data_IF_853071254215
#
_entry.id   IF_853071254215
#
_cell.length_a   1.000
_cell.length_b   1.000
_cell.length_c   1.000
_cell.angle_alpha   90.00
_cell.angle_beta   90.00
_cell.angle_gamma   90.00
#
_symmetry.space_group_name_H-M   'P 1'
#
loop_
_entity.id
_entity.type
_entity.pdbx_description
1 polymer ?
#
# COMPACT_ATOMS: atom_id res chain seq x y z
N UNK A 1 10.21 24.56 9.97
CA UNK A 1 11.16 23.61 9.86
C UNK A 1 12.26 24.49 10.04
N UNK A 2 13.49 23.28 10.59
CA UNK A 2 14.81 23.48 10.59
C UNK A 2 15.48 23.37 9.22
N UNK A 3 16.40 23.89 8.47
CA UNK A 3 17.21 23.29 7.99
C UNK A 3 17.55 21.54 7.98
N UNK A 4 17.85 21.39 8.91
CA UNK A 4 18.08 19.94 9.03
C UNK A 4 16.55 18.99 9.38
N UNK A 5 15.76 19.39 9.38
CA UNK A 5 13.66 18.33 9.30
C UNK A 5 14.07 18.50 7.45
N UNK A 6 14.15 19.69 7.20
CA UNK A 6 14.05 19.48 5.55
C UNK A 6 15.27 18.30 4.82
N UNK A 7 15.98 18.32 5.23
CA UNK A 7 17.48 17.52 4.93
C UNK A 7 17.22 16.05 5.32
N UNK A 8 16.63 16.14 6.10
CA UNK A 8 15.92 14.43 6.79
C UNK A 8 14.73 14.16 5.64
N UNK A 9 14.35 14.99 5.64
CA UNK A 9 12.45 14.74 4.55
C UNK A 9 12.87 14.10 3.60
N UNK A 10 14.43 14.63 2.81
CA UNK A 10 14.69 15.17 1.25
C UNK A 10 15.52 13.55 1.46
N UNK A 11 16.16 12.87 2.56
CA UNK A 11 17.04 11.55 2.25
C UNK A 11 15.79 10.12 2.59
N UNK A 12 14.47 10.60 3.48
CA UNK A 12 13.71 9.69 4.07
C UNK A 12 12.72 9.22 2.78
N UNK A 13 12.74 10.64 1.70
CA UNK A 13 11.46 10.52 0.37
C UNK A 13 12.16 9.86 -0.48
N UNK A 14 13.49 10.05 -0.34
CA UNK A 14 14.60 9.50 -1.70
C UNK A 14 14.81 7.87 -1.46
N UNK A 15 15.28 7.44 -0.24
CA UNK A 15 15.17 6.32 0.20
C UNK A 15 13.69 5.47 0.22
N UNK A 16 12.86 5.98 0.33
CA UNK A 16 11.51 5.23 -0.06
C UNK A 16 11.19 5.47 -1.03
N UNK A 17 11.51 5.64 -1.99
CA UNK A 17 11.05 5.80 -3.74
C UNK A 17 11.95 5.31 -4.03
N UNK A 18 13.09 5.01 -3.68
CA UNK A 18 14.32 3.80 -3.81
C UNK A 18 13.79 2.29 -3.90
N UNK A 19 13.56 2.48 -2.25
CA UNK A 19 12.87 0.99 -1.95
C UNK A 19 11.52 0.38 -2.77
N UNK A 20 10.55 1.05 -2.99
CA UNK A 20 9.31 1.06 -3.86
C UNK A 20 10.17 0.28 -5.31
N UNK A 21 10.98 1.46 -6.42
CA UNK A 21 11.48 0.97 -7.07
C UNK A 21 12.56 -0.54 -7.41
N UNK A 22 12.91 -1.01 -6.41
CA UNK A 22 13.47 -1.76 -6.01
C UNK A 22 12.67 -3.18 -6.14
N UNK A 23 11.53 -2.26 -5.17
CA UNK A 23 10.44 -3.86 -4.59
C UNK A 23 10.14 -4.10 -5.95
N UNK A 24 9.48 -2.82 -6.69
CA UNK A 24 8.92 -3.13 -8.00
C UNK A 24 9.51 -3.42 -9.71
N UNK A 25 11.10 -3.52 -9.54
CA UNK A 25 11.82 -4.08 -10.39
C UNK A 25 11.19 -5.28 -9.99
N UNK A 26 12.22 -6.05 -9.44
CA UNK A 26 12.09 -7.38 -8.83
C UNK A 26 11.22 -8.51 -9.41
N UNK A 27 10.00 -7.88 -9.81
CA UNK A 27 8.79 -9.17 -10.59
C UNK A 27 8.98 -9.21 -12.00
N UNK A 28 9.85 -8.34 -12.44
CA UNK A 28 10.23 -8.06 -13.47
C UNK A 28 11.23 -9.44 -14.08
N UNK A 29 12.58 -9.85 -13.27
CA UNK A 29 13.33 -10.89 -13.77
C UNK A 29 12.35 -12.14 -13.70
N UNK A 30 10.90 -12.07 -13.00
CA UNK A 30 10.37 -13.37 -12.81
C UNK A 30 8.99 -13.57 -13.52
N UNK A 31 8.89 -12.15 -14.56
CA UNK A 31 7.57 -12.49 -15.52
C UNK A 31 6.82 -13.60 -16.12
N UNK A 32 7.94 -14.36 -16.29
CA UNK A 32 7.45 -15.73 -17.13
C UNK A 32 6.99 -16.81 -16.10
N UNK A 33 7.60 -16.40 -15.08
CA UNK A 33 7.05 -17.47 -13.67
C UNK A 33 6.08 -16.95 -12.96
N UNK A 34 4.80 -17.55 -13.02
CA UNK A 34 3.64 -17.53 -12.32
C UNK A 34 3.46 -17.72 -11.12
N UNK A 35 4.27 -18.85 -10.41
CA UNK A 35 4.47 -19.32 -9.51
C UNK A 35 5.18 -18.15 -8.25
N UNK A 36 6.17 -17.45 -8.99
CA UNK A 36 6.57 -16.39 -8.21
C UNK A 36 6.33 -15.07 -7.96
N UNK A 37 5.57 -14.62 -9.31
CA UNK A 37 3.96 -13.92 -9.04
C UNK A 37 2.83 -13.99 -8.13
N UNK A 38 2.67 -15.39 -7.86
CA UNK A 38 1.36 -15.62 -7.54
C UNK A 38 1.87 -15.57 -5.35
N UNK A 39 3.44 -15.94 -5.28
CA UNK A 39 4.10 -15.50 -4.14
C UNK A 39 4.00 -14.26 -3.63
N UNK A 40 4.50 -13.37 -4.68
CA UNK A 40 4.73 -12.09 -4.28
C UNK A 40 3.35 -11.26 -4.30
N UNK A 41 2.17 -11.82 -4.61
CA UNK A 41 1.08 -11.14 -4.99
C UNK A 41 0.62 -11.48 -3.34
N UNK A 42 0.90 -12.96 -2.86
CA UNK A 42 0.42 -13.68 -1.58
C UNK A 42 1.17 -13.00 -0.59
N UNK A 43 2.55 -12.95 -0.51
CA UNK A 43 2.84 -11.82 0.10
C UNK A 43 2.18 -10.13 0.71
N UNK A 44 2.14 -9.82 -0.38
CA UNK A 44 1.37 -9.00 -0.34
C UNK A 44 -0.49 -8.56 0.13
N UNK A 45 -0.91 -9.43 -0.05
CA UNK A 45 -1.99 -9.93 0.78
C UNK A 45 -1.86 -10.27 2.39
N UNK A 46 -0.73 -10.51 3.21
CA UNK A 46 -0.64 -10.23 4.29
C UNK A 46 0.15 -9.08 4.76
N UNK A 47 0.87 -8.67 3.90
CA UNK A 47 0.86 -7.06 4.06
C UNK A 47 -0.29 -5.92 4.21
N UNK A 48 -0.66 -6.16 3.57
CA UNK A 48 -2.41 -5.15 3.44
C UNK A 48 -3.19 -5.88 4.63
N UNK A 49 -3.12 -6.90 4.94
CA UNK A 49 -4.47 -7.38 6.16
C UNK A 49 -3.58 -6.72 7.14
N UNK A 50 -2.25 -7.30 7.10
CA UNK A 50 -1.36 -6.91 8.77
C UNK A 50 -1.56 -5.06 8.67
N UNK A 51 -0.66 -4.34 7.70
CA UNK A 51 -0.40 -3.25 7.64
C UNK A 51 -2.52 -2.52 8.28
N UNK A 52 -3.45 -3.08 7.76
CA UNK A 52 -5.22 -2.82 7.99
C UNK A 52 -4.86 -3.22 9.66
N UNK A 53 -5.21 -4.03 10.28
CA UNK A 53 -5.56 -4.92 11.20
C UNK A 53 -4.88 -4.64 12.68
N UNK A 54 -3.34 -4.35 12.30
CA UNK A 54 -2.44 -4.70 13.52
C UNK A 54 -1.44 -2.90 13.47
N UNK A 55 -1.82 -2.33 12.68
CA UNK A 55 -1.14 -0.53 13.17
C UNK A 55 -2.57 0.19 12.52
N UNK A 56 -3.25 0.43 11.28
CA UNK A 56 -3.93 1.72 10.75
C UNK A 56 -4.99 1.60 11.40
N UNK A 57 -5.86 0.51 11.83
CA UNK A 57 -6.70 0.50 12.46
C UNK A 57 -6.96 0.78 13.86
N UNK A 58 -5.93 0.47 14.61
CA UNK A 58 -5.41 0.99 15.59
C UNK A 58 -5.41 2.06 16.45
N UNK A 59 -4.54 2.56 15.66
CA UNK A 59 -3.76 3.90 15.40
C UNK A 59 -4.57 4.85 15.35
N UNK A 60 -5.83 4.83 14.04
CA UNK A 60 -6.98 5.85 13.59
C UNK A 60 -7.90 5.57 15.12
N UNK A 61 -8.06 4.00 15.66
CA UNK A 61 -8.71 4.08 16.91
C UNK A 61 -8.68 5.30 17.73
N UNK A 62 -7.56 5.64 18.30
CA UNK A 62 -7.03 6.38 19.46
C UNK A 62 -6.70 7.37 18.65
N UNK A 63 -6.76 7.91 17.68
CA UNK A 63 -7.13 9.27 16.91
C UNK A 63 -8.65 9.65 16.78
N UNK A 64 -9.43 9.21 16.27
CA UNK A 64 -11.06 9.00 16.30
C UNK A 64 -11.95 8.66 16.86
N UNK A 65 -11.94 7.30 17.80
CA UNK A 65 -12.66 7.03 18.54
C UNK A 65 -13.99 6.24 17.59
N UNK A 66 -15.06 6.41 17.68
CA UNK A 66 -16.43 5.97 17.68
C UNK A 66 -16.28 6.34 16.32
N UNK A 67 -15.71 7.20 15.85
CA UNK A 67 -15.91 7.61 14.14
C UNK A 67 -15.17 6.66 13.37
N UNK A 68 -14.25 5.84 14.08
CA UNK A 68 -12.97 5.17 13.32
C UNK A 68 -14.32 3.42 12.28
N UNK A 69 -15.35 3.30 12.63
CA UNK A 69 -15.73 2.12 11.76
C UNK A 69 -16.28 3.24 10.36
N UNK A 70 -16.83 4.47 10.54
CA UNK A 70 -17.53 5.21 9.45
C UNK A 70 -16.51 5.24 8.22
N UNK A 71 -15.30 5.96 8.70
CA UNK A 71 -14.00 6.16 8.36
C UNK A 71 -13.26 4.84 7.02
N UNK A 72 -13.61 3.94 7.80
CA UNK A 72 -13.01 2.53 7.56
C UNK A 72 -13.84 2.20 6.26
N UNK A 73 -15.23 2.31 6.78
CA UNK A 73 -16.12 1.43 6.22
C UNK A 73 -16.54 2.45 4.31
N UNK A 74 -16.13 3.97 4.71
CA UNK A 74 -15.98 4.83 3.64
C UNK A 74 -14.63 4.62 2.88
N UNK A 75 -13.98 4.50 3.23
CA UNK A 75 -12.33 3.69 2.19
C UNK A 75 -12.95 2.87 1.63
N UNK A 76 -13.45 1.49 2.11
CA UNK A 76 -13.28 0.35 1.80
C UNK A 76 -14.66 0.51 0.34
N UNK A 77 -15.76 1.39 0.57
CA UNK A 77 -16.86 1.26 0.20
C UNK A 77 -16.45 2.03 -1.39
N UNK A 78 -15.72 3.17 -0.83
CA UNK A 78 -15.17 4.10 -2.15
C UNK A 78 -14.45 3.49 -3.25
N UNK A 79 -13.31 2.32 -3.03
CA UNK A 79 -12.59 1.38 -3.62
C UNK A 79 -13.63 0.44 -4.68
N UNK A 80 -14.42 -0.14 -3.59
CA UNK A 80 -15.49 -0.94 -4.19
C UNK A 80 -16.40 -0.13 -5.18
N UNK A 81 -16.88 0.84 -4.98
CA UNK A 81 -17.46 1.47 -6.39
C UNK A 81 -16.76 2.05 -7.24
N UNK A 82 -16.10 2.34 -6.99
CA UNK A 82 -14.11 2.90 -8.27
C UNK A 82 -14.35 1.76 -9.01
N UNK A 83 -13.90 0.50 -8.22
CA UNK A 83 -14.00 -0.51 -9.33
C UNK A 83 -15.12 -1.25 -9.67
N UNK A 84 -16.09 -1.30 -9.27
CA UNK A 84 -17.34 -1.39 -9.72
C UNK A 84 -17.99 -1.04 -10.89
N UNK A 85 -17.81 0.62 -10.94
CA UNK A 85 -18.53 1.15 -11.94
C UNK A 85 -17.35 2.27 -13.11
N UNK A 86 -16.21 2.14 -12.38
CA UNK A 86 -14.91 3.29 -13.18
C UNK A 86 -14.27 2.54 -13.98
N UNK A 87 -13.83 1.55 -13.05
CA UNK A 87 -12.35 0.48 -13.26
C UNK A 87 -12.91 -0.65 -14.32
N UNK A 88 -14.00 -0.77 -14.13
CA UNK A 88 -15.06 -1.76 -15.46
C UNK A 88 -15.01 -1.31 -16.73
N UNK A 89 -14.03 -1.59 -17.62
CA UNK A 89 -14.91 -2.07 -19.06
C UNK A 89 -15.60 -2.99 -19.36
N UNK A 90 -16.37 -2.61 -20.54
CA UNK A 90 -17.30 -3.58 -21.31
C UNK A 90 -16.03 -3.98 -22.03
N UNK A 91 -15.73 -5.84 -21.63
CA UNK A 91 -15.18 -6.53 -22.41
C UNK A 91 -16.07 -7.17 -23.58
N UNK A 92 -16.00 -7.34 -24.80
CA UNK A 92 -16.68 -8.18 -25.99
C UNK A 92 -16.72 -9.46 -25.83
N UNK A 93 -15.62 -10.36 -25.00
CA UNK A 93 -15.43 -11.26 -25.20
C UNK A 93 -15.95 -12.10 -23.69
N UNK A 94 -16.24 -13.30 -24.18
CA UNK A 94 -17.27 -13.81 -22.73
C UNK A 94 -16.12 -14.93 -21.97
N UNK A 95 -14.40 -14.60 -22.40
CA UNK A 95 -13.57 -15.55 -21.59
C UNK A 95 -12.51 -14.57 -20.71
N UNK A 96 -12.41 -13.25 -20.25
CA UNK A 96 -11.50 -12.81 -19.59
C UNK A 96 -11.66 -13.20 -18.36
N UNK A 97 -10.91 -14.02 -17.79
CA UNK A 97 -11.09 -13.84 -16.09
C UNK A 97 -10.33 -12.96 -15.04
N UNK A 98 -9.82 -11.92 -15.75
CA UNK A 98 -8.55 -10.95 -15.23
C UNK A 98 -9.86 -10.02 -15.54
N UNK A 99 -9.95 -9.21 -14.17
CA UNK A 99 -10.61 -7.73 -14.35
C UNK A 99 -9.71 -7.14 -13.28
N UNK A 100 -10.19 -6.06 -13.64
CA UNK A 100 -8.50 -4.68 -13.51
C UNK A 100 -8.27 -4.50 -12.27
N UNK A 101 -7.80 -6.07 -11.41
CA UNK A 101 -7.10 -6.08 -10.01
C UNK A 101 -6.20 -5.27 -9.73
N UNK A 102 -4.95 -5.15 -10.74
CA UNK A 102 -4.17 -4.53 -10.13
C UNK A 102 -4.06 -2.84 -10.87
N UNK A 103 -5.17 -2.03 -11.43
CA UNK A 103 -5.84 -0.89 -10.97
C UNK A 103 -6.32 -0.32 -9.92
N UNK A 104 -6.86 -1.03 -9.02
CA UNK A 104 -8.00 -1.19 -7.56
C UNK A 104 -6.73 -1.07 -6.85
N UNK A 105 -5.61 -1.88 -6.86
CA UNK A 105 -4.61 -2.05 -6.04
C UNK A 105 -3.73 -0.82 -6.39
N UNK A 106 -3.67 -0.31 -7.46
CA UNK A 106 -2.38 0.66 -7.72
C UNK A 106 -3.28 2.03 -6.95
N UNK A 107 -4.79 2.49 -7.07
CA UNK A 107 -5.02 3.31 -6.68
C UNK A 107 -5.05 3.35 -5.03
N UNK A 108 -5.43 1.92 -4.43
CA UNK A 108 -5.12 1.81 -3.10
C UNK A 108 -3.77 1.85 -2.37
N UNK A 109 -3.10 1.53 -2.90
CA UNK A 109 -1.97 1.50 -2.53
C UNK A 109 -1.22 3.04 -2.48
N UNK A 110 -1.63 3.62 -3.35
CA UNK A 110 -0.96 4.89 -3.92
C UNK A 110 -1.77 6.24 -3.03
N UNK A 111 -3.32 6.00 -2.82
CA UNK A 111 -4.12 6.37 -1.58
C UNK A 111 -3.09 6.56 -0.15
N UNK A 112 -2.90 5.22 -0.05
CA UNK A 112 -2.30 4.76 1.33
C UNK A 112 -1.23 5.37 1.50
N UNK A 113 -0.10 5.72 0.22
CA UNK A 113 1.09 6.11 0.14
C UNK A 113 1.11 7.39 0.86
N UNK A 114 0.46 8.18 -0.25
CA UNK A 114 -0.16 9.56 0.45
C UNK A 114 -0.35 10.11 1.37
N UNK A 115 -1.12 8.88 2.35
CA UNK A 115 -1.13 9.43 3.82
C UNK A 115 -0.09 9.19 4.71
N UNK A 116 0.70 7.89 4.02
CA UNK A 116 1.78 7.40 4.90
C UNK A 116 2.91 8.87 4.46
N UNK A 117 3.06 9.51 3.49
CA UNK A 117 3.57 10.61 3.25
C UNK A 117 3.37 11.58 4.01
N UNK A 118 2.11 11.85 4.34
CA UNK A 118 1.25 12.95 5.47
C UNK A 118 1.69 12.57 7.00
N UNK A 119 1.71 11.39 7.02
CA UNK A 119 2.23 10.69 8.32
C UNK A 119 3.81 11.20 8.51
N UNK A 120 4.69 11.02 7.58
CA UNK A 120 6.20 11.07 7.37
C UNK A 120 6.62 12.75 7.71
N UNK A 121 5.81 13.29 6.99
CA UNK A 121 5.78 14.50 7.07
C UNK A 121 5.71 15.46 8.58
N UNK A 122 4.65 14.97 9.08
CA UNK A 122 4.41 15.10 10.53
C UNK A 122 5.28 14.67 11.39
N UNK A 123 5.60 13.53 10.91
CA UNK A 123 6.59 12.74 12.43
C UNK A 123 7.95 13.37 12.69
N UNK A 124 8.93 13.59 10.75
CA UNK A 124 9.81 14.60 11.12
C UNK A 124 10.10 15.92 11.81
N UNK A 125 9.20 16.63 12.21
CA UNK A 125 8.80 17.51 12.80
C UNK A 125 8.85 17.42 14.44
N UNK A 126 9.06 15.72 14.62
CA UNK A 126 9.38 15.85 16.04
C UNK A 126 10.56 14.53 16.07
N UNK A 127 11.50 15.25 16.91
CA UNK A 127 13.41 14.55 16.42
C UNK A 127 13.23 13.33 16.68
N UNK A 128 12.19 12.22 17.06
CA UNK A 128 12.59 10.95 17.99
C UNK A 128 11.57 9.92 16.75
N UNK A 129 10.56 11.16 16.43
CA UNK A 129 9.24 9.82 15.92
C UNK A 129 9.36 9.80 13.88
N UNK A 130 10.43 10.94 12.90
CA UNK A 130 10.54 11.05 11.93
C UNK A 130 11.09 9.91 11.99
N UNK A 131 12.93 9.20 12.27
CA UNK A 131 13.13 8.07 12.03
C UNK A 131 12.61 6.39 12.43
N UNK A 132 11.46 6.45 13.23
CA UNK A 132 10.79 5.57 13.86
C UNK A 132 10.25 4.91 12.11
N UNK A 133 8.62 6.35 12.17
CA UNK A 133 8.34 6.54 10.60
C UNK A 133 8.68 5.80 9.48
N UNK A 134 9.97 6.26 9.29
CA UNK A 134 10.78 6.15 8.25
C UNK A 134 11.11 4.62 8.25
N UNK A 135 11.43 4.18 9.24
CA UNK A 135 11.82 2.64 8.92
C UNK A 135 10.29 1.60 8.99
N UNK A 136 9.53 2.05 10.13
CA UNK A 136 8.35 1.41 9.80
C UNK A 136 7.53 1.44 8.00
N UNK A 137 7.74 2.15 7.51
CA UNK A 137 7.65 2.71 5.70
C UNK A 137 8.62 1.75 4.76
N UNK A 138 9.83 1.98 5.21
CA UNK A 138 11.15 1.17 3.91
C UNK A 138 9.89 -0.34 4.34
N UNK A 139 9.84 -0.88 5.55
CA UNK A 139 9.72 -2.48 5.71
C UNK A 139 8.51 -2.52 5.00
N UNK A 140 7.48 -2.03 5.03
CA UNK A 140 6.30 -2.84 4.17
C UNK A 140 6.39 -1.95 2.50
N UNK A 141 7.03 -0.62 2.24
CA UNK A 141 6.65 -0.25 0.90
C UNK A 141 8.05 -1.52 0.08
N UNK A 142 8.68 -2.06 0.03
CA UNK A 142 9.14 -3.27 -0.69
C UNK A 142 8.23 -4.41 -1.14
N UNK A 143 7.85 -4.82 -0.01
CA UNK A 143 6.57 -6.06 -0.35
C UNK A 143 5.34 -5.69 -1.08
N UNK A 144 4.95 -3.96 -0.81
CA UNK A 144 3.85 -3.27 -1.10
C UNK A 144 4.16 -3.25 -3.00
N UNK A 145 5.23 -3.21 -3.06
CA UNK A 145 5.58 -2.81 -4.60
C UNK A 145 5.89 -4.04 -5.48
N UNK A 146 6.50 -5.11 -4.49
CA UNK A 146 6.38 -6.48 -5.74
C UNK A 146 5.14 -7.04 -5.28
N UNK A 147 3.94 -6.67 -5.12
CA UNK A 147 2.45 -7.46 -5.37
C UNK A 147 2.14 -6.39 -6.11
N UNK A 148 2.12 -5.17 -5.98
CA UNK A 148 1.98 -4.58 -7.12
C UNK A 148 2.15 -4.46 -8.19
N UNK A 149 3.31 -4.88 -9.05
CA UNK A 149 3.91 -5.10 -10.44
C UNK A 149 3.78 -6.47 -10.50
N UNK A 150 3.34 -7.23 -9.67
CA UNK A 150 3.36 -8.76 -9.87
C UNK A 150 1.63 -8.79 -10.47
N UNK A 151 1.30 -8.25 -9.60
CA UNK A 151 -0.55 -8.11 -10.26
C UNK A 151 -0.61 -8.06 -11.98
N UNK A 152 0.12 -6.51 -12.22
CA UNK A 152 -0.19 -5.75 -13.61
C UNK A 152 0.87 -6.80 -14.33
N UNK A 153 2.37 -7.15 -14.20
CA UNK A 153 2.64 -8.55 -14.98
C UNK A 153 1.53 -9.74 -15.32
N UNK A 154 0.83 -10.19 -14.19
CA UNK A 154 -0.08 -11.34 -14.51
C UNK A 154 -1.35 -10.73 -14.92
N UNK A 155 -1.55 -9.75 -15.36
CA UNK A 155 -3.07 -9.25 -16.15
C UNK A 155 -2.21 -9.00 -17.71
N UNK A 156 -0.50 -9.21 -17.12
CA UNK A 156 -0.45 -9.17 -19.21
C UNK A 156 -0.36 -7.54 -19.50
N UNK A 157 -0.15 -6.42 -18.28
CA UNK A 157 0.28 -4.99 -18.39
C UNK A 157 1.61 -4.88 -19.19
N UNK A 158 1.74 -4.03 -20.49
CA UNK A 158 2.99 -3.64 -20.74
C UNK A 158 3.94 -3.05 -19.82
N UNK A 159 5.40 -3.08 -19.95
CA UNK A 159 6.59 -2.96 -19.23
C UNK A 159 6.17 -1.36 -18.68
N UNK A 160 6.18 -0.61 -19.83
CA UNK A 160 6.02 0.83 -20.50
C UNK A 160 4.27 1.22 -19.06
N UNK A 161 3.88 0.72 -18.86
CA UNK A 161 2.34 1.00 -18.08
C UNK A 161 3.15 1.16 -16.98
N UNK A 162 3.68 -0.32 -16.60
CA UNK A 162 4.09 -0.76 -15.28
C UNK A 162 5.05 0.53 -14.68
N UNK A 163 6.09 0.62 -15.42
CA UNK A 163 6.65 2.14 -15.11
C UNK A 163 6.26 2.72 -14.66
N UNK A 164 5.50 3.45 -15.42
CA UNK A 164 4.37 4.63 -15.09
C UNK A 164 3.85 4.31 -13.61
N UNK A 165 3.15 3.41 -13.80
CA UNK A 165 2.65 3.07 -12.24
C UNK A 165 3.23 2.90 -10.86
N UNK A 166 4.44 2.31 -11.17
CA UNK A 166 5.50 2.57 -10.16
C UNK A 166 6.23 3.83 -9.81
N UNK A 167 6.28 4.01 -11.19
CA UNK A 167 6.99 5.84 -10.34
C UNK A 167 6.21 6.31 -10.04
N UNK A 168 4.69 6.61 -10.59
CA UNK A 168 3.78 7.35 -9.88
C UNK A 168 3.32 6.84 -8.04
N UNK A 169 3.56 5.81 -8.29
CA UNK A 169 3.19 4.98 -6.84
C UNK A 169 4.58 5.42 -6.02
N UNK A 170 5.92 5.73 -6.50
CA UNK A 170 6.52 5.63 -5.48
C UNK A 170 6.73 7.05 -5.26
N UNK A 171 6.16 7.83 -6.09
CA UNK A 171 6.26 9.41 -5.87
C UNK A 171 5.42 9.90 -4.45
N UNK A 172 3.80 9.05 -4.23
CA UNK A 172 2.88 9.38 -3.70
C UNK A 172 3.30 9.40 -2.30
N UNK A 173 4.43 8.58 -1.17
CA UNK A 173 4.77 9.20 -0.45
C UNK A 173 6.00 10.45 -0.64
N UNK A 174 6.66 11.21 -0.94
CA UNK A 174 7.77 12.14 -0.93
C UNK A 174 6.09 13.59 -1.35
N UNK A 175 4.90 13.23 -2.18
CA UNK A 175 4.05 13.92 -2.38
C UNK A 175 3.04 14.50 -1.13
N UNK A 176 3.16 13.32 -0.46
CA UNK A 176 2.16 13.30 0.62
C UNK A 176 2.95 14.46 1.79
N UNK A 177 4.42 13.92 1.91
CA UNK A 177 5.40 14.63 2.61
C UNK A 177 5.46 16.46 2.60
N UNK A 178 5.23 16.49 1.39
CA UNK A 178 5.50 18.07 0.69
C UNK A 178 3.56 18.63 1.15
N UNK A 179 2.78 17.81 0.93
CA UNK A 179 1.68 18.42 1.05
C UNK A 179 1.53 19.07 2.64
N UNK A 180 2.06 17.77 3.84
CA UNK A 180 2.18 18.03 4.80
C UNK A 180 3.57 19.72 5.01
N UNK A 181 4.15 19.11 4.75
CA UNK A 181 5.31 20.90 4.51
C UNK A 181 4.62 22.31 4.29
N UNK A 182 3.60 22.10 2.90
CA UNK A 182 3.41 23.15 2.36
C UNK A 182 2.24 23.88 3.24
N UNK A 183 0.64 22.61 4.06
CA UNK A 183 -0.44 22.93 3.59
C UNK A 183 -0.68 22.67 5.14
N UNK A 184 -0.34 21.10 5.57
CA UNK A 184 -0.79 20.81 6.68
C UNK A 184 -0.07 21.12 8.09
N UNK A 185 0.95 21.62 8.31
CA UNK A 185 1.78 21.72 9.22
C UNK A 185 1.11 22.04 10.79
N UNK A 186 -0.66 22.45 10.90
CA UNK A 186 -1.49 22.57 11.95
C UNK A 186 -2.65 21.86 12.03
N UNK A 187 -2.35 20.78 10.84
CA UNK A 187 -3.79 19.59 10.90
C UNK A 187 -4.54 19.12 12.29
N UNK A 188 -5.36 18.82 12.56
CA UNK A 188 -5.76 18.42 13.38
C UNK A 188 -5.33 16.21 13.89
N UNK A 189 -4.87 15.86 14.64
CA UNK A 189 -5.21 14.62 14.80
C UNK A 189 -6.12 13.68 13.94
N UNK A 190 -7.43 14.67 14.29
CA UNK A 190 -8.96 13.99 14.30
C UNK A 190 -8.35 13.74 12.84
N UNK A 191 -7.93 14.77 11.88
CA UNK A 191 -8.11 14.46 10.34
C UNK A 191 -7.13 13.41 9.74
N UNK A 192 -5.64 13.21 11.01
CA UNK A 192 -4.66 12.54 9.97
C UNK A 192 -5.16 11.51 10.55
N UNK A 193 -5.74 10.81 11.88
CA UNK A 193 -6.62 9.62 12.00
C UNK A 193 -7.96 9.07 11.25
N UNK A 194 -8.80 10.05 10.74
CA UNK A 194 -9.26 9.75 9.80
C UNK A 194 -9.13 9.48 7.97
N UNK A 195 -8.03 10.08 7.84
CA UNK A 195 -6.96 9.82 6.76
C UNK A 195 -7.06 8.24 6.67
N UNK A 196 -6.12 7.89 8.15
CA UNK A 196 -5.47 6.34 8.33
C UNK A 196 -6.69 6.02 8.05
N UNK A 197 -7.78 5.72 8.66
CA UNK A 197 -8.82 4.89 9.18
C UNK A 197 -9.30 4.88 7.78
N UNK A 198 -9.45 6.03 6.32
CA UNK A 198 -10.57 5.80 5.31
C UNK A 198 -9.34 4.87 4.35
N UNK A 199 -8.03 4.65 4.60
CA UNK A 199 -7.14 4.50 3.83
C UNK A 199 -6.62 2.67 4.43
N UNK A 200 -7.67 2.30 5.65
CA UNK A 200 -7.14 0.90 5.90
C UNK A 200 -8.70 0.63 5.69
N UNK A 201 -9.49 1.19 5.01
CA UNK A 201 -10.86 0.65 4.49
C UNK A 201 -10.25 0.01 3.25
N UNK A 202 -9.58 1.02 2.65
CA UNK A 202 -9.43 0.73 1.13
C UNK A 202 -7.98 -0.18 1.11
N UNK A 203 -7.29 -0.42 1.99
CA UNK A 203 -6.50 -2.03 2.06
C UNK A 203 -7.35 -2.70 2.36
N UNK A 204 -8.13 -3.06 3.29
CA UNK A 204 -9.29 -4.22 3.36
C UNK A 204 -9.80 -4.38 2.46
N UNK A 205 -10.45 -3.77 1.03
CA UNK A 205 -11.31 -3.81 0.29
C UNK A 205 -10.20 -4.37 -0.91
N UNK A 206 -8.68 -3.69 -1.35
CA UNK A 206 -7.79 -4.25 -1.82
C UNK A 206 -7.74 -5.79 -1.61
N UNK A 207 -6.73 -5.83 -0.34
CA UNK A 207 -6.10 -7.30 0.19
C UNK A 207 -7.79 -8.17 0.23
N UNK A 208 -9.06 -7.87 0.29
CA UNK A 208 -9.99 -9.08 0.28
C UNK A 208 -10.85 -9.71 -0.88
N UNK A 209 -10.60 -8.50 -2.13
CA UNK A 209 -11.13 -8.58 -3.52
C UNK A 209 -10.23 -9.14 -4.62
N UNK A 210 -9.14 -8.56 -4.56
CA UNK A 210 -8.23 -8.19 -5.11
C UNK A 210 -6.88 -9.50 -4.43
N UNK A 211 -6.38 -9.56 -3.81
CA UNK A 211 -5.03 -10.92 -2.91
C UNK A 211 -5.46 -11.51 -2.60
N UNK A 212 -6.48 -11.85 -1.55
CA UNK A 212 -6.50 -12.95 -0.96
C UNK A 212 -7.43 -13.89 -2.18
N UNK A 213 -7.92 -13.48 -2.79
CA UNK A 213 -8.71 -15.03 -3.94
C UNK A 213 -7.12 -15.59 -4.59
N UNK A 214 -6.15 -15.33 -4.47
CA UNK A 214 -4.49 -15.82 -5.02
C UNK A 214 -4.45 -16.27 -4.14
N UNK A 215 -4.96 -16.67 -2.58
CA UNK A 215 -4.02 -17.14 -1.59
C UNK A 215 -5.25 -18.57 -1.50
N UNK A 216 -6.00 -18.07 -1.77
CA UNK A 216 -6.99 -19.50 -2.10
C UNK A 216 -7.26 -20.28 -3.23
N UNK A 217 -6.87 -19.39 -4.18
CA UNK A 217 -6.99 -20.71 -5.66
C UNK A 217 -6.15 -22.02 -5.12
N UNK A 218 -7.11 -23.14 -5.81
CA UNK A 218 -6.54 -24.55 -5.39
C UNK A 218 -5.39 -24.60 -6.13
N UNK A 219 -4.10 -25.31 -6.41
CA UNK A 219 -2.82 -25.77 -7.16
C UNK A 219 -2.12 -26.02 -6.38
N UNK A 220 -1.16 -26.59 -6.78
CA UNK A 220 -0.12 -27.65 -5.95
C UNK A 220 0.58 -26.71 -4.95
N UNK A 221 0.93 -25.18 -5.46
CA UNK A 221 1.32 -24.43 -4.22
C UNK A 221 1.37 -23.83 -2.79
N UNK A 222 -0.38 -24.42 -2.84
CA UNK A 222 -0.98 -23.51 -2.08
C UNK A 222 0.22 -23.09 -0.27
N UNK A 223 0.66 -23.95 0.07
CA UNK A 223 1.36 -23.72 0.97
C UNK A 223 2.50 -22.80 0.79
N UNK A 224 3.15 -23.04 -0.40
CA UNK A 224 3.91 -21.81 -0.37
C UNK A 224 3.71 -20.40 -0.58
N UNK A 225 2.42 -20.34 -1.24
CA UNK A 225 1.14 -19.00 -1.07
C UNK A 225 0.89 -18.80 0.29
N UNK A 226 0.32 -20.00 1.07
CA UNK A 226 0.15 -19.63 2.52
C UNK A 226 1.22 -18.65 3.19
N UNK A 227 2.58 -19.28 2.80
CA UNK A 227 3.65 -19.18 3.88
C UNK A 227 3.86 -17.76 3.32
N UNK A 228 3.57 -17.10 2.05
CA UNK A 228 4.38 -16.23 1.20
C UNK A 228 3.72 -15.01 2.30
N UNK A 229 1.87 -15.70 2.50
CA UNK A 229 1.40 -14.51 3.21
C UNK A 229 1.07 -14.38 4.80
N UNK A 230 1.64 -15.44 5.00
CA UNK A 230 1.94 -15.48 6.77
C UNK A 230 3.29 -14.02 7.07
N UNK A 231 4.08 -14.55 5.69
CA UNK A 231 5.85 -13.73 6.38
C UNK A 231 5.07 -12.75 5.96
N UNK A 232 4.51 -11.98 5.26
CA UNK A 232 3.63 -10.37 4.97
C UNK A 232 3.03 -10.28 6.15
N UNK A 233 2.26 -10.57 6.87
CA UNK A 233 1.68 -10.46 7.94
C UNK A 233 2.33 -10.04 9.13
N UNK A 234 3.52 -11.59 9.15
CA UNK A 234 4.94 -11.54 10.42
C UNK A 234 5.34 -9.96 10.10
N UNK A 235 5.73 -9.68 8.88
CA UNK A 235 6.82 -8.35 8.61
C UNK A 235 5.64 -6.63 9.19
N UNK A 236 4.62 -7.10 8.99
CA UNK A 236 3.89 -5.98 9.48
C UNK A 236 3.58 -5.90 10.64
N UNK A 237 3.61 -7.13 11.32
CA UNK A 237 3.75 -7.62 13.04
C UNK A 237 5.14 -7.10 13.57
N UNK A 238 5.79 -7.14 13.37
CA UNK A 238 7.45 -7.10 13.52
C UNK A 238 7.26 -4.69 13.64
N UNK A 239 7.02 -4.73 12.40
CA UNK A 239 6.51 -3.06 12.01
C UNK A 239 6.36 -2.60 13.69
N UNK A 240 4.88 -3.29 14.04
CA UNK A 240 4.21 -2.99 14.85
C UNK A 240 4.92 -2.46 16.58
N UNK A 241 6.01 -3.07 16.88
CA UNK A 241 7.34 -3.53 17.61
C UNK A 241 7.88 -2.10 17.70
N UNK A 242 8.04 -1.65 16.01
CA UNK A 242 9.31 -0.10 15.86
C UNK A 242 8.67 0.85 16.43
N UNK A 243 7.42 1.14 16.59
CA UNK A 243 6.51 2.24 16.82
C UNK A 243 5.91 2.25 18.37
#
# INVERSE_FOLDING_TARGET
MSNHQIFELIIYSGSIVLTAWIGGVIPLFFKENLRMLHWFISLGAGVLLGASFLHMIPEAAEMIGAQLGVYVLAGFLMLFISEKFIMTHPCPSEHCEYHHVGLSAFFGLSLHSLVTGIALGTSVMVPELGLIVFLAIILHKLPASLSLTSLFLKEGYPNKKLFFYLTTFSLMVPIGALITFLFLQHTSIKTIGALTAFSAGTFLHVASDDLLPEVHQHSHDRYSRLIAFFIGLCSIWIVTFLE
#
